data_IF_825041648083
#
_entry.id   IF_825041648083
#
_cell.length_a   1.000
_cell.length_b   1.000
_cell.length_c   1.000
_cell.angle_alpha   90.00
_cell.angle_beta   90.00
_cell.angle_gamma   90.00
#
_symmetry.space_group_name_H-M   'P 1'
#
loop_
_entity.id
_entity.type
_entity.pdbx_description
1 polymer ?
#
# COMPACT_ATOMS: atom_id res chain seq x y z
N UNK A 1 -15.15 8.92 -2.42
CA UNK A 1 -13.92 9.74 -2.68
C UNK A 1 -13.65 10.52 -2.05
N UNK A 2 -12.45 10.71 -0.97
CA UNK A 2 -11.72 11.72 0.26
C UNK A 2 -10.76 12.41 -0.82
N UNK A 3 -10.76 13.18 -0.34
CA UNK A 3 -10.17 14.69 -0.74
C UNK A 3 -9.22 14.95 1.03
N UNK A 4 -8.37 14.65 1.67
CA UNK A 4 -7.86 14.57 2.58
C UNK A 4 -6.07 14.78 1.85
N UNK A 5 -5.57 15.88 2.31
CA UNK A 5 -3.72 15.70 1.87
C UNK A 5 -3.54 14.61 3.50
N UNK A 6 -2.79 13.29 3.02
CA UNK A 6 -2.26 12.65 4.33
C UNK A 6 -1.58 13.34 4.51
N UNK A 7 -0.52 14.60 4.49
CA UNK A 7 0.72 15.14 5.17
C UNK A 7 0.32 16.45 5.30
N UNK A 8 -0.88 16.63 6.05
CA UNK A 8 -2.19 18.01 6.65
C UNK A 8 -1.41 17.70 8.04
N UNK A 9 -0.56 18.63 8.60
CA UNK A 9 -0.25 18.65 10.27
C UNK A 9 -1.39 18.13 11.11
N UNK A 10 -2.75 18.85 10.65
CA UNK A 10 -3.90 18.69 11.29
C UNK A 10 -4.61 17.44 11.20
N UNK A 11 -4.63 16.64 10.41
CA UNK A 11 -4.95 15.64 9.93
C UNK A 11 -3.89 14.20 10.85
N UNK A 12 -2.15 15.02 10.59
CA UNK A 12 -2.08 14.15 11.26
C UNK A 12 -1.27 13.94 12.32
N UNK A 13 -2.12 14.97 12.66
CA UNK A 13 -2.20 15.46 14.44
C UNK A 13 -3.58 14.17 15.02
N UNK A 14 -5.04 14.50 13.97
CA UNK A 14 -5.81 13.86 14.64
C UNK A 14 -6.70 13.54 13.58
N UNK A 15 -6.01 12.09 12.60
CA UNK A 15 -6.41 11.54 11.62
C UNK A 15 -8.20 10.54 12.04
N UNK A 16 -8.38 10.37 13.51
CA UNK A 16 -9.25 9.69 14.21
C UNK A 16 -10.63 9.92 13.49
N UNK A 17 -10.92 11.08 13.53
CA UNK A 17 -12.37 12.12 12.94
C UNK A 17 -12.58 11.48 11.49
N UNK A 18 -11.62 11.64 10.83
CA UNK A 18 -11.66 10.79 9.09
C UNK A 18 -12.10 9.58 9.13
N UNK A 19 -11.19 8.76 9.91
CA UNK A 19 -11.00 7.20 9.80
C UNK A 19 -12.62 7.14 10.40
N UNK A 20 -13.37 7.70 11.46
CA UNK A 20 -14.75 7.48 11.99
C UNK A 20 -15.80 7.37 10.63
N UNK A 21 -15.64 8.76 10.06
CA UNK A 21 -16.54 8.78 8.93
C UNK A 21 -16.02 7.62 8.31
N UNK A 22 -14.98 6.93 7.81
CA UNK A 22 -14.75 6.28 6.64
C UNK A 22 -15.06 4.57 7.33
N UNK A 23 -15.51 4.22 8.21
CA UNK A 23 -15.57 2.86 9.09
C UNK A 23 -17.33 2.61 9.14
N UNK A 24 -18.04 3.90 8.30
CA UNK A 24 -19.54 4.13 8.22
C UNK A 24 -19.73 3.29 6.75
N UNK A 25 -18.32 3.29 5.82
CA UNK A 25 -18.83 2.89 4.81
C UNK A 25 -17.91 1.02 4.97
N UNK A 26 -18.73 0.13 4.14
CA UNK A 26 -17.69 -0.56 3.78
C UNK A 26 -17.34 -1.44 2.79
N UNK A 27 -16.25 -0.95 2.41
CA UNK A 27 -15.67 -1.46 1.42
C UNK A 27 -14.42 0.05 0.80
N UNK A 28 -14.12 -0.33 -0.29
CA UNK A 28 -12.69 0.47 -1.33
C UNK A 28 -13.45 2.10 -0.98
N UNK A 29 -12.42 3.30 -0.90
CA UNK A 29 -12.56 4.32 -1.00
C UNK A 29 -11.36 5.00 -1.42
N UNK A 30 -11.94 5.51 -2.92
CA UNK A 30 -10.85 6.38 -3.80
C UNK A 30 -10.18 7.65 -2.76
N UNK A 31 -8.75 7.38 -2.77
CA UNK A 31 -8.18 8.52 -2.19
C UNK A 31 -7.73 9.44 -3.11
N UNK A 32 -8.24 10.50 -2.92
CA UNK A 32 -7.48 11.37 -4.25
C UNK A 32 -5.78 11.50 -3.75
N UNK A 33 -5.49 12.43 -3.06
CA UNK A 33 -4.21 12.78 -2.73
C UNK A 33 -3.17 11.30 -2.67
N UNK A 34 -3.68 10.25 -2.75
CA UNK A 34 -2.77 8.98 -2.82
C UNK A 34 -2.52 8.23 -4.06
N UNK A 35 -4.19 9.06 -4.74
CA UNK A 35 -4.28 8.33 -6.44
C UNK A 35 -4.61 6.55 -6.55
N UNK A 36 -5.11 6.63 -5.12
CA UNK A 36 -5.57 4.52 -5.14
C UNK A 36 -6.34 4.92 -4.40
N UNK A 37 -7.65 3.81 -4.23
CA UNK A 37 -8.48 3.17 -3.37
C UNK A 37 -7.91 2.57 -1.85
N UNK A 38 -8.36 3.19 -1.24
CA UNK A 38 -7.51 2.52 0.61
C UNK A 38 -9.02 1.47 0.82
N UNK A 39 -8.72 1.16 1.79
CA UNK A 39 -9.91 0.05 2.40
C UNK A 39 -9.36 0.69 3.94
N UNK A 40 -10.47 0.77 4.99
CA UNK A 40 -10.60 1.02 6.34
C UNK A 40 -11.04 0.40 6.60
N UNK A 41 -12.05 -0.35 6.69
CA UNK A 41 -13.07 -1.00 7.47
C UNK A 41 -11.91 -2.98 8.22
N UNK A 42 -12.35 -2.85 9.20
CA UNK A 42 -11.83 -3.85 10.01
C UNK A 42 -11.92 -5.42 8.86
N UNK A 43 -12.72 -5.87 8.48
CA UNK A 43 -13.50 -7.28 8.11
C UNK A 43 -12.83 -6.86 6.37
N UNK A 44 -12.54 -5.95 5.61
CA UNK A 44 -12.02 -5.84 4.80
C UNK A 44 -10.54 -5.58 4.03
N UNK A 45 -10.18 -4.80 4.93
CA UNK A 45 -8.73 -4.78 5.46
C UNK A 45 -8.30 -5.92 5.99
N UNK A 46 -8.79 -7.06 7.02
CA UNK A 46 -8.37 -8.71 7.26
C UNK A 46 -8.42 -9.12 6.62
N UNK A 47 -9.55 -9.07 5.35
CA UNK A 47 -9.60 -9.97 4.16
C UNK A 47 -8.31 -9.95 3.18
N UNK A 48 -8.26 -8.59 2.98
CA UNK A 48 -7.27 -8.56 1.73
C UNK A 48 -5.97 -9.11 2.26
N UNK A 49 -5.36 -8.62 3.41
CA UNK A 49 -4.01 -9.03 4.06
C UNK A 49 -3.52 -10.54 3.81
N UNK A 50 -4.87 -11.52 3.64
CA UNK A 50 -4.77 -12.73 3.64
C UNK A 50 -4.94 -13.42 2.50
N UNK A 51 -5.24 -12.48 1.62
CA UNK A 51 -5.61 -12.94 0.33
C UNK A 51 -3.90 -12.84 -0.56
N UNK A 52 -4.15 -14.35 -1.07
CA UNK A 52 -2.90 -14.76 -2.22
C UNK A 52 -2.88 -13.53 -3.25
N UNK A 53 -3.96 -13.52 -3.69
CA UNK A 53 -4.22 -12.45 -4.82
C UNK A 53 -2.93 -10.46 -4.74
N UNK A 54 -3.26 -10.92 -3.16
CA UNK A 54 -2.54 -9.22 -3.03
C UNK A 54 -1.52 -9.53 -2.57
N UNK A 55 -0.64 -9.20 -3.76
CA UNK A 55 1.03 -9.67 -3.63
C UNK A 55 1.67 -8.36 -3.11
N UNK A 56 3.32 -8.48 -2.92
CA UNK A 56 4.34 -7.11 -2.67
C UNK A 56 4.73 -6.84 -4.14
N UNK A 57 4.96 -8.06 -4.50
CA UNK A 57 5.33 -8.06 -5.96
C UNK A 57 4.04 -7.49 -6.65
N UNK A 58 4.73 -6.32 -7.67
CA UNK A 58 3.72 -5.10 -8.98
C UNK A 58 3.52 -6.14 -9.88
N UNK A 59 2.50 -6.41 -10.47
CA UNK A 59 2.10 -7.68 -11.42
C UNK A 59 3.42 -7.09 -12.93
N UNK A 60 3.07 -8.19 -13.43
CA UNK A 60 4.32 -8.26 -15.15
C UNK A 60 4.49 -7.00 -15.37
N UNK A 61 3.18 -6.32 -16.04
CA UNK A 61 2.07 -5.32 -16.92
C UNK A 61 3.19 -3.78 -16.09
N UNK A 62 3.74 -3.89 -14.87
CA UNK A 62 3.66 -2.65 -14.02
C UNK A 62 5.21 -2.60 -13.76
N UNK A 63 5.84 -2.08 -14.40
CA UNK A 63 7.18 -1.60 -14.27
C UNK A 63 7.40 -0.72 -13.47
N UNK A 64 7.96 -0.90 -12.31
CA UNK A 64 8.97 -0.24 -11.60
C UNK A 64 9.88 0.95 -11.80
N UNK A 65 9.78 2.31 -11.60
CA UNK A 65 11.22 3.26 -11.98
C UNK A 65 12.76 2.19 -11.60
N UNK A 66 13.41 2.01 -12.37
CA UNK A 66 14.68 1.66 -12.16
C UNK A 66 15.45 2.49 -11.07
N UNK A 67 16.21 1.36 -9.93
CA UNK A 67 16.60 2.45 -8.85
C UNK A 67 17.89 3.36 -9.88
N UNK A 68 18.27 4.39 -8.69
CA UNK A 68 19.23 5.31 -9.21
C UNK A 68 20.37 4.56 -8.85
N UNK A 69 21.83 5.03 -9.83
CA UNK A 69 22.96 4.31 -10.16
C UNK A 69 23.92 4.05 -8.63
N UNK A 70 23.65 5.27 -7.51
CA UNK A 70 23.96 5.21 -6.53
C UNK A 70 23.70 3.92 -5.52
N UNK A 71 22.26 3.47 -5.89
CA UNK A 71 21.90 2.62 -5.27
C UNK A 71 22.22 0.90 -6.25
N UNK A 72 22.87 0.85 -6.82
CA UNK A 72 22.88 -0.69 -7.63
C UNK A 72 23.18 -1.91 -6.96
N UNK A 73 24.19 -1.39 -5.89
CA UNK A 73 24.57 -2.80 -4.81
C UNK A 73 23.19 -3.24 -3.90
N UNK A 74 22.93 -2.05 -3.38
CA UNK A 74 21.69 -1.93 -2.92
C UNK A 74 20.17 -2.63 -3.49
N UNK A 75 20.47 -2.59 -4.29
CA UNK A 75 19.23 -3.11 -5.74
C UNK A 75 19.71 -4.83 -6.11
N UNK A 76 21.06 -4.94 -5.88
CA UNK A 76 21.58 -6.09 -6.31
C UNK A 76 21.11 -6.98 -5.07
N UNK A 77 20.92 -6.45 -3.67
CA UNK A 77 20.99 -7.08 -2.48
C UNK A 77 19.36 -7.64 -2.10
N UNK A 78 18.62 -6.50 -2.21
CA UNK A 78 16.93 -6.38 -2.38
C UNK A 78 16.64 -7.59 -3.26
N UNK A 79 17.06 -7.53 -4.62
CA UNK A 79 16.50 -8.57 -5.50
C UNK A 79 16.54 -10.22 -4.98
N UNK A 80 17.47 -10.75 -3.75
CA UNK A 80 17.16 -11.46 -3.10
C UNK A 80 16.19 -11.15 -1.79
N UNK A 81 16.15 -10.20 -1.31
CA UNK A 81 15.48 -9.57 0.08
C UNK A 81 14.17 -10.74 0.49
N UNK A 82 14.08 -11.50 1.35
CA UNK A 82 12.58 -12.51 1.88
C UNK A 82 11.55 -11.39 2.33
N UNK A 83 11.86 -10.10 2.10
CA UNK A 83 10.76 -9.01 2.27
C UNK A 83 10.26 -8.81 1.12
N UNK A 84 10.78 -8.45 -0.09
CA UNK A 84 10.41 -8.50 -1.34
C UNK A 84 10.05 -9.68 -2.47
N UNK A 85 10.55 -10.79 -1.65
CA UNK A 85 9.80 -11.97 -2.87
C UNK A 85 8.92 -12.72 -2.18
N UNK A 86 7.91 -13.10 -2.93
CA UNK A 86 7.05 -14.02 -2.72
C UNK A 86 6.90 -15.46 -2.95
N UNK A 87 5.68 -16.16 -2.69
CA UNK A 87 6.17 -17.72 -3.25
C UNK A 87 5.55 -17.73 -4.70
N UNK A 88 6.31 -18.73 -5.59
CA UNK A 88 7.43 -19.91 -5.35
C UNK A 88 8.45 -18.95 -4.66
N UNK A 89 8.84 -17.77 -5.19
CA UNK A 89 10.96 -17.58 -5.21
C UNK A 89 11.01 -18.04 -3.58
N UNK A 90 10.89 -17.62 -2.53
CA UNK A 90 11.31 -17.88 -1.35
C UNK A 90 10.40 -19.35 0.07
N UNK A 91 9.73 -20.18 -0.90
CA UNK A 91 9.06 -21.58 -0.63
C UNK A 91 10.17 -22.98 -0.41
#
# INVERSE_FOLDING_TARGET
MIDQDPHDPHFVADPYQLYARLHQHDGPVFWKNYGFRCLSGFNSVNQVLRDKRFTRIPPDNHSSSPWPKSMQNFAIAERYSLLNLEPPQHT
#
